data_IF_238271551055
#
_entry.id   IF_238271551055
#
_cell.length_a   1.000
_cell.length_b   1.000
_cell.length_c   1.000
_cell.angle_alpha   90.00
_cell.angle_beta   90.00
_cell.angle_gamma   90.00
#
_symmetry.space_group_name_H-M   'P 1'
#
loop_
_entity.id
_entity.type
_entity.pdbx_description
1 polymer ?
#
# COMPACT_ATOMS: atom_id res chain seq x y z
N UNK A 1 2.86 -3.28 33.70
CA UNK A 1 3.55 -4.49 33.55
C UNK A 1 2.80 -5.04 32.23
N UNK A 2 1.60 -4.90 31.57
CA UNK A 2 1.61 -5.99 30.31
C UNK A 2 1.52 -4.68 29.41
N UNK A 3 1.91 -3.53 29.57
CA UNK A 3 2.12 -2.10 28.02
C UNK A 3 3.25 -2.22 28.06
N UNK A 4 4.38 -2.85 28.53
CA UNK A 4 6.03 -2.78 28.07
C UNK A 4 6.07 -3.89 26.59
N UNK A 5 5.94 -4.99 26.41
CA UNK A 5 5.81 -5.91 25.94
C UNK A 5 5.12 -5.53 24.63
N UNK A 6 4.61 -4.10 24.50
CA UNK A 6 3.65 -4.48 23.34
C UNK A 6 4.37 -2.98 22.17
N UNK A 7 5.39 -2.35 22.25
CA UNK A 7 6.03 -1.29 21.63
C UNK A 7 7.56 -2.17 21.36
N UNK A 8 7.87 -3.20 21.53
CA UNK A 8 9.28 -4.15 21.39
C UNK A 8 9.04 -4.27 19.58
N UNK A 9 10.77 -4.02 18.77
CA UNK A 9 10.80 -4.79 17.41
C UNK A 9 10.93 -6.07 18.29
N UNK A 10 10.21 -7.06 17.37
CA UNK A 10 10.61 -8.15 18.11
C UNK A 10 11.84 -9.06 16.96
N UNK A 11 11.85 -10.09 16.98
CA UNK A 11 13.27 -11.02 16.04
C UNK A 11 11.98 -11.03 14.79
N UNK A 12 10.48 -11.67 15.33
CA UNK A 12 9.71 -12.68 14.28
C UNK A 12 9.68 -11.00 13.23
N UNK A 13 9.39 -9.75 13.38
CA UNK A 13 9.40 -8.49 12.65
C UNK A 13 10.53 -8.72 12.01
N UNK A 14 12.09 -8.33 12.22
CA UNK A 14 13.15 -8.68 11.85
C UNK A 14 13.20 -9.67 10.34
N UNK A 15 12.58 -10.58 10.58
CA UNK A 15 12.51 -12.29 9.72
C UNK A 15 11.40 -11.64 8.55
N UNK A 16 10.65 -11.11 9.41
CA UNK A 16 9.33 -10.61 8.26
C UNK A 16 9.96 -9.44 7.06
N UNK A 17 10.61 -8.63 7.76
CA UNK A 17 11.36 -7.47 6.84
C UNK A 17 12.33 -7.86 5.83
N UNK A 18 13.25 -9.07 6.30
CA UNK A 18 13.75 -9.83 5.01
C UNK A 18 12.98 -10.33 4.32
N UNK A 19 11.93 -11.71 4.76
CA UNK A 19 10.98 -11.69 3.53
C UNK A 19 10.13 -10.98 2.55
N UNK A 20 9.90 -10.02 3.27
CA UNK A 20 9.51 -8.78 2.42
C UNK A 20 10.42 -8.21 1.63
N UNK A 21 11.91 -7.98 1.68
CA UNK A 21 12.85 -7.67 0.84
C UNK A 21 13.27 -9.14 0.14
N UNK A 22 12.97 -10.18 0.28
CA UNK A 22 13.13 -11.15 -0.80
C UNK A 22 12.02 -11.34 -1.93
N UNK A 23 10.55 -11.21 -1.26
CA UNK A 23 9.45 -11.03 -2.28
C UNK A 23 9.68 -9.78 -3.44
N UNK A 24 10.24 -8.78 -2.75
CA UNK A 24 10.26 -7.49 -3.70
C UNK A 24 10.87 -7.40 -4.79
N UNK A 25 12.57 -8.58 -4.78
CA UNK A 25 13.13 -9.09 -5.53
C UNK A 25 12.64 -10.13 -6.41
N UNK A 26 11.58 -11.31 -5.89
CA UNK A 26 11.34 -12.28 -6.55
C UNK A 26 10.21 -11.00 -7.50
N UNK A 27 9.45 -10.20 -7.33
CA UNK A 27 8.31 -8.89 -7.80
C UNK A 27 8.95 -8.56 -9.36
N UNK A 28 10.70 -7.71 -8.91
CA UNK A 28 11.12 -7.29 -9.99
C UNK A 28 11.17 -8.28 -10.85
N UNK A 29 11.58 -9.57 -10.73
CA UNK A 29 11.90 -10.56 -11.18
C UNK A 29 10.81 -11.34 -12.49
N UNK A 30 9.76 -10.99 -12.08
CA UNK A 30 8.66 -11.39 -12.30
C UNK A 30 8.32 -10.82 -13.19
N UNK A 31 8.07 -9.63 -12.74
CA UNK A 31 7.54 -8.30 -13.95
C UNK A 31 8.57 -8.27 -14.92
N UNK A 32 9.94 -8.23 -15.32
CA UNK A 32 11.15 -8.48 -16.62
C UNK A 32 10.64 -9.58 -16.87
N UNK A 33 10.40 -10.86 -16.33
CA UNK A 33 10.15 -12.31 -17.11
C UNK A 33 8.65 -11.90 -17.84
N UNK A 34 7.62 -11.38 -17.20
CA UNK A 34 6.22 -11.10 -17.65
C UNK A 34 6.17 -10.10 -19.26
N UNK A 35 7.53 -8.92 -18.90
CA UNK A 35 7.03 -7.77 -19.71
C UNK A 35 8.37 -8.97 -20.96
N UNK A 36 9.50 -9.72 -21.30
CA UNK A 36 10.10 -10.07 -21.94
C UNK A 36 8.87 -11.42 -22.31
N UNK A 37 7.94 -11.99 -21.80
CA UNK A 37 7.72 -13.07 -22.53
C UNK A 37 6.24 -12.17 -24.02
N UNK A 38 5.91 -11.27 -23.19
CA UNK A 38 5.08 -10.21 -24.11
C UNK A 38 5.50 -10.34 -25.46
N UNK A 39 6.67 -9.40 -24.86
CA UNK A 39 8.23 -8.85 -26.28
C UNK A 39 7.99 -10.26 -27.30
N UNK A 40 8.36 -11.16 -26.57
CA UNK A 40 9.15 -12.21 -27.50
C UNK A 40 7.51 -13.19 -28.22
N UNK A 41 6.02 -12.90 -27.42
CA UNK A 41 5.29 -12.94 -27.99
C UNK A 41 4.42 -12.24 -29.25
N UNK A 42 5.28 -11.00 -29.51
CA UNK A 42 5.43 -10.30 -30.37
C UNK A 42 3.70 -9.05 -30.18
N UNK A 43 3.50 -8.78 -28.49
CA UNK A 43 2.27 -8.36 -27.85
C UNK A 43 2.77 -6.75 -27.82
N UNK A 44 3.42 -6.09 -28.45
CA UNK A 44 4.38 -4.64 -28.26
C UNK A 44 3.18 -3.89 -27.04
N UNK A 45 1.57 -3.89 -27.33
CA UNK A 45 0.73 -2.74 -26.65
C UNK A 45 0.94 -3.74 -25.44
N UNK A 46 0.82 -4.42 -24.65
CA UNK A 46 1.30 -5.22 -23.55
C UNK A 46 2.44 -5.36 -22.79
N UNK A 47 3.57 -5.23 -23.62
CA UNK A 47 4.76 -5.35 -23.25
C UNK A 47 4.94 -3.70 -22.89
N UNK A 48 4.22 -2.42 -23.87
CA UNK A 48 4.49 -1.11 -23.28
C UNK A 48 3.35 -1.07 -22.13
N UNK A 49 2.30 -1.53 -22.19
CA UNK A 49 1.54 -0.97 -20.39
C UNK A 49 2.20 -1.99 -19.09
N UNK A 50 2.76 -3.13 -19.58
CA UNK A 50 3.82 -3.67 -18.71
C UNK A 50 4.78 -2.83 -17.90
N UNK A 51 5.59 -2.33 -18.86
CA UNK A 51 6.62 -1.71 -18.40
C UNK A 51 6.80 0.02 -17.88
N UNK A 52 5.17 0.35 -18.60
CA UNK A 52 4.60 1.56 -18.23
C UNK A 52 4.35 1.59 -16.65
N UNK A 53 3.36 0.39 -15.81
CA UNK A 53 3.10 -0.11 -14.72
C UNK A 53 4.42 0.01 -14.35
N UNK A 54 5.78 -0.52 -14.28
CA UNK A 54 7.03 -0.94 -13.72
C UNK A 54 7.69 0.41 -13.28
N UNK A 55 7.38 1.08 -14.51
CA UNK A 55 8.25 2.27 -14.36
C UNK A 55 7.64 3.71 -13.39
N UNK A 56 6.43 3.52 -13.69
CA UNK A 56 5.26 4.53 -13.15
C UNK A 56 5.32 4.20 -11.44
N UNK A 57 5.29 3.00 -11.08
CA UNK A 57 5.66 2.29 -9.47
C UNK A 57 6.79 2.75 -9.08
N UNK A 58 8.11 2.49 -10.17
CA UNK A 58 9.81 3.03 -9.46
C UNK A 58 10.10 4.54 -9.81
N UNK A 59 9.27 5.03 -10.47
CA UNK A 59 9.69 6.60 -10.65
C UNK A 59 8.98 7.32 -9.29
N UNK A 60 8.04 6.82 -9.09
CA UNK A 60 7.22 7.44 -7.57
C UNK A 60 7.95 6.90 -6.19
N UNK A 61 8.10 5.60 -6.61
CA UNK A 61 8.26 5.24 -5.21
C UNK A 61 10.36 5.63 -4.81
N UNK A 62 10.85 5.68 -6.06
CA UNK A 62 12.11 6.75 -5.80
C UNK A 62 11.96 8.28 -5.80
N UNK A 63 11.39 8.82 -6.49
CA UNK A 63 10.96 10.15 -6.04
C UNK A 63 10.40 10.04 -4.22
N UNK A 64 9.54 9.64 -3.53
CA UNK A 64 9.31 9.57 -2.03
C UNK A 64 10.81 9.08 -1.19
N UNK A 65 11.25 8.34 -1.58
CA UNK A 65 12.23 7.59 -1.17
C UNK A 65 13.59 8.54 -1.12
N UNK A 66 13.45 9.00 -1.65
CA UNK A 66 14.47 10.26 -2.25
C UNK A 66 13.96 11.70 -1.36
N UNK A 67 13.02 11.99 -1.43
CA UNK A 67 12.28 12.96 -0.40
C UNK A 67 12.42 12.89 1.09
N UNK A 68 12.32 11.87 1.39
CA UNK A 68 12.63 11.24 2.55
C UNK A 68 13.64 11.14 3.18
N UNK A 69 14.48 10.32 2.65
CA UNK A 69 15.68 10.64 2.76
C UNK A 69 16.66 11.88 2.77
N UNK A 70 16.08 12.67 2.04
CA UNK A 70 17.26 14.24 2.36
C UNK A 70 16.33 14.67 3.42
N UNK A 71 15.29 14.68 3.73
CA UNK A 71 14.44 15.29 4.93
C UNK A 71 15.35 14.52 6.15
N UNK A 72 15.58 13.24 6.20
CA UNK A 72 16.20 12.89 6.91
C UNK A 72 17.25 12.76 7.31
N UNK A 73 18.29 12.86 6.26
CA UNK A 73 19.67 13.61 6.46
C UNK A 73 19.49 15.13 7.20
N UNK A 74 19.06 15.69 6.41
CA UNK A 74 18.55 17.43 6.89
C UNK A 74 18.38 17.16 8.42
N UNK A 75 17.98 16.58 9.03
CA UNK A 75 17.75 16.67 10.66
C UNK A 75 18.73 16.55 11.28
N UNK A 76 19.27 15.20 10.89
CA UNK A 76 20.51 14.45 11.54
C UNK A 76 21.92 15.84 11.41
N UNK A 77 22.09 16.87 10.32
CA UNK A 77 22.69 17.77 10.22
C UNK A 77 22.66 19.01 11.22
N UNK A 78 21.15 18.88 11.41
CA UNK A 78 20.51 20.54 12.17
C UNK A 78 20.96 19.49 14.00
N UNK A 79 20.65 18.53 14.41
CA UNK A 79 20.79 17.68 15.64
C UNK A 79 22.31 17.41 15.91
N UNK A 80 22.80 17.71 15.20
CA UNK A 80 24.43 16.72 15.51
C UNK A 80 25.47 18.08 14.75
N UNK A 81 26.04 18.86 15.65
CA UNK A 81 27.71 19.44 15.54
C UNK A 81 28.45 18.24 15.55
N UNK A 82 28.85 17.80 14.15
CA UNK A 82 29.83 16.44 13.91
C UNK A 82 29.75 15.26 14.49
N UNK A 83 28.35 14.40 14.07
CA UNK A 83 29.08 13.18 13.51
C UNK A 83 28.52 12.89 12.43
N UNK A 84 29.63 12.42 11.56
CA UNK A 84 29.32 11.48 10.21
C UNK A 84 28.03 11.08 9.51
N UNK A 85 27.46 11.23 8.90
CA UNK A 85 26.70 10.43 7.72
C UNK A 85 26.33 9.11 7.73
N UNK A 86 24.95 8.39 8.43
CA UNK A 86 24.43 7.53 8.97
C UNK A 86 25.02 6.41 7.61
N UNK A 87 25.67 6.85 6.58
CA UNK A 87 26.40 5.86 5.47
C UNK A 87 27.44 6.54 4.62
N UNK A 88 28.16 7.52 5.28
CA UNK A 88 29.25 7.92 4.43
C UNK A 88 29.03 8.30 3.37
N UNK A 89 27.64 8.60 2.79
CA UNK A 89 27.88 8.89 1.33
C UNK A 89 27.53 10.33 1.09
N UNK A 90 27.87 10.64 -0.50
CA UNK A 90 27.92 11.82 -0.47
C UNK A 90 26.42 12.09 -1.22
N UNK A 91 26.02 13.65 -1.31
CA UNK A 91 24.91 13.47 -1.66
C UNK A 91 24.67 13.90 -3.11
N UNK A 92 25.49 13.70 -3.54
CA UNK A 92 25.70 12.79 -5.48
C UNK A 92 25.48 11.55 -5.48
N UNK A 93 26.37 10.60 -4.63
CA UNK A 93 25.69 9.36 -4.34
C UNK A 93 24.45 8.50 -4.45
N UNK A 94 24.11 9.51 -3.30
CA UNK A 94 22.64 9.40 -3.26
C UNK A 94 21.60 9.06 -4.39
N UNK A 95 22.06 10.32 -5.16
CA UNK A 95 20.89 11.06 -6.18
C UNK A 95 21.09 9.69 -7.70
N UNK A 96 22.38 9.72 -7.37
CA UNK A 96 22.94 8.30 -8.35
C UNK A 96 21.73 7.10 -8.01
N UNK A 97 22.21 6.54 -6.38
CA UNK A 97 21.35 5.70 -6.40
C UNK A 97 19.75 4.97 -6.82
N UNK A 98 19.16 7.01 -6.14
CA UNK A 98 17.96 6.60 -6.44
C UNK A 98 17.50 6.56 -7.91
N UNK A 99 18.18 7.23 -8.93
CA UNK A 99 18.12 7.53 -10.34
C UNK A 99 18.57 5.91 -11.11
N UNK A 100 19.20 5.24 -10.63
CA UNK A 100 19.55 3.57 -10.98
C UNK A 100 18.47 2.62 -10.21
N UNK A 101 17.26 3.46 -9.01
CA UNK A 101 16.73 2.00 -8.48
C UNK A 101 16.88 1.60 -7.59
N UNK A 102 17.82 1.91 -6.97
CA UNK A 102 18.74 0.91 -5.79
C UNK A 102 18.57 1.93 -4.75
N UNK A 103 17.80 2.97 -4.36
CA UNK A 103 17.38 3.30 -3.22
C UNK A 103 16.34 2.76 -2.43
N UNK A 104 15.21 1.75 -2.64
CA UNK A 104 14.54 1.27 -1.76
C UNK A 104 15.52 -0.39 -0.84
N UNK A 105 16.52 -0.52 -1.52
CA UNK A 105 17.50 -1.06 -0.92
C UNK A 105 18.48 -0.99 -0.13
N UNK A 106 18.48 0.63 -0.30
CA UNK A 106 19.41 1.44 1.29
C UNK A 106 18.41 1.47 1.82
N UNK A 107 17.12 1.78 1.86
CA UNK A 107 16.12 1.86 3.36
C UNK A 107 16.06 0.21 3.48
N UNK A 108 16.26 -0.51 3.23
CA UNK A 108 16.19 -1.83 3.49
C UNK A 108 16.66 -2.08 4.36
N UNK A 109 18.47 -1.78 4.28
CA UNK A 109 19.80 -2.02 4.31
C UNK A 109 19.71 -1.49 5.49
N UNK A 110 19.65 -0.09 5.32
CA UNK A 110 19.06 0.49 7.05
C UNK A 110 18.19 0.28 8.21
N UNK A 111 17.20 -0.33 7.79
CA UNK A 111 16.07 -0.90 8.57
C UNK A 111 16.70 -2.26 9.07
N UNK A 112 17.31 -3.41 8.29
CA UNK A 112 18.06 -4.31 8.69
C UNK A 112 18.70 -4.13 9.60
N UNK A 113 20.07 -3.53 9.22
CA UNK A 113 20.79 -3.35 10.39
C UNK A 113 20.33 -2.47 11.59
N UNK A 114 19.74 -1.38 11.76
CA UNK A 114 19.12 -1.09 12.94
C UNK A 114 18.31 -1.89 13.66
N UNK A 115 17.81 -2.42 12.59
CA UNK A 115 16.71 -3.66 13.92
C UNK A 115 17.78 -5.07 14.09
N UNK A 116 18.81 -5.33 13.47
CA UNK A 116 20.18 -6.33 13.90
C UNK A 116 20.34 -5.82 15.02
N UNK A 117 20.58 -4.62 15.20
CA UNK A 117 21.53 -3.77 16.57
C UNK A 117 20.50 -3.84 17.51
N UNK A 118 19.22 -3.96 17.65
CA UNK A 118 18.66 -3.43 18.71
C UNK A 118 17.86 -4.92 18.95
N UNK A 119 17.75 -5.96 18.05
CA UNK A 119 17.08 -7.33 18.23
C UNK A 119 18.18 -8.29 19.06
N UNK A 120 19.83 -7.90 18.51
CA UNK A 120 20.52 -8.86 18.71
C UNK A 120 21.53 -8.28 20.17
N UNK A 121 21.91 -6.65 20.71
CA UNK A 121 22.30 -6.27 21.55
C UNK A 121 20.96 -6.40 22.66
N UNK A 122 21.17 -7.25 23.69
CA UNK A 122 20.92 -7.46 25.08
C UNK A 122 20.99 -5.86 25.23
N UNK A 123 20.16 -4.61 24.95
CA UNK A 123 20.68 -3.56 25.62
C UNK A 123 20.85 -3.17 27.04
N UNK A 124 21.43 -3.85 27.75
CA UNK A 124 21.75 -3.74 29.31
C UNK A 124 22.40 -2.33 29.94
N UNK A 125 22.43 -1.80 29.14
CA UNK A 125 23.15 -0.03 29.29
C UNK A 125 22.36 1.53 29.00
N UNK A 126 21.12 0.97 27.85
CA UNK A 126 20.16 2.16 28.31
C UNK A 126 19.48 1.99 28.88
N UNK A 127 18.58 3.61 28.90
CA UNK A 127 17.26 3.96 29.91
C UNK A 127 16.55 3.66 28.95
N UNK A 128 15.60 3.01 29.68
CA UNK A 128 13.92 2.74 29.56
C UNK A 128 13.28 3.43 28.50
N UNK A 129 13.44 4.64 28.55
CA UNK A 129 12.85 6.24 27.65
C UNK A 129 13.60 6.08 26.40
N UNK A 130 15.44 5.67 26.11
CA UNK A 130 16.15 5.75 24.84
C UNK A 130 16.00 4.37 24.25
N UNK A 131 15.22 3.47 24.97
CA UNK A 131 15.25 2.39 24.46
C UNK A 131 13.68 2.04 23.44
N UNK A 132 12.95 2.92 24.22
CA UNK A 132 11.39 3.27 23.73
C UNK A 132 11.27 3.84 22.31
N UNK A 133 12.03 5.31 22.15
CA UNK A 133 12.75 5.83 21.13
C UNK A 133 13.61 5.13 20.19
N UNK A 134 14.92 4.20 19.89
CA UNK A 134 14.94 3.68 19.33
C UNK A 134 13.75 2.22 18.62
N UNK A 135 13.11 1.77 19.40
CA UNK A 135 12.23 1.33 18.90
C UNK A 135 11.07 1.68 18.05
N UNK A 136 10.48 2.57 18.54
CA UNK A 136 9.54 4.02 18.22
C UNK A 136 10.51 4.52 16.63
N UNK A 137 11.66 4.87 16.59
CA UNK A 137 12.58 4.99 14.89
C UNK A 137 12.46 4.00 14.30
N UNK A 138 12.62 2.93 14.77
CA UNK A 138 12.90 1.37 13.66
C UNK A 138 11.11 1.22 13.37
N UNK A 139 10.33 1.74 13.69
CA UNK A 139 8.56 2.08 13.45
C UNK A 139 8.56 2.89 12.60
N UNK A 140 8.91 4.13 12.61
CA UNK A 140 9.37 4.86 11.83
C UNK A 140 9.32 4.54 10.41
N UNK A 141 10.54 4.00 10.58
CA UNK A 141 11.17 3.40 8.95
C UNK A 141 10.71 2.42 8.72
N UNK A 142 10.03 1.70 9.39
CA UNK A 142 9.17 0.39 8.65
C UNK A 142 7.89 1.60 8.38
N UNK A 143 7.18 2.01 8.34
CA UNK A 143 6.30 3.10 8.06
C UNK A 143 6.56 3.46 6.40
N UNK A 144 7.57 4.34 6.51
CA UNK A 144 7.83 4.66 5.63
C UNK A 144 8.16 3.78 4.09
N UNK A 145 9.09 2.68 4.55
CA UNK A 145 9.28 1.21 3.63
C UNK A 145 7.52 0.57 3.51
N UNK A 146 6.95 0.06 4.26
CA UNK A 146 5.43 -0.25 3.86
C UNK A 146 4.61 0.77 3.12
N UNK A 147 4.92 2.26 3.20
CA UNK A 147 4.35 2.89 2.43
C UNK A 147 4.67 3.14 1.23
N UNK A 148 5.72 3.24 0.33
CA UNK A 148 6.92 2.46 -0.24
C UNK A 148 5.74 1.58 -1.13
N UNK A 149 6.28 0.43 -0.69
CA UNK A 149 5.53 -0.55 -0.86
C UNK A 149 4.10 -1.02 -1.54
N UNK A 150 3.15 0.31 -0.76
CA UNK A 150 1.60 0.08 -1.05
C UNK A 150 1.98 1.23 -2.39
N UNK A 151 2.89 2.24 -2.20
CA UNK A 151 2.87 3.21 -3.61
C UNK A 151 2.81 2.01 -4.62
N UNK A 152 3.71 1.45 -4.75
CA UNK A 152 4.12 -0.15 -5.95
C UNK A 152 3.04 -1.00 -6.04
N UNK A 153 3.03 -1.11 -5.05
CA UNK A 153 1.89 -2.53 -4.83
C UNK A 153 0.14 -1.94 -5.93
N UNK A 154 -0.02 -0.53 -5.60
CA UNK A 154 -1.09 0.29 -6.72
C UNK A 154 -1.06 0.82 -7.83
N UNK A 155 0.66 1.38 -8.27
CA UNK A 155 1.39 1.56 -9.16
C UNK A 155 1.43 1.04 -10.44
N UNK A 156 2.09 -0.17 -10.17
CA UNK A 156 2.54 -1.17 -10.52
C UNK A 156 1.81 -2.49 -10.79
N UNK A 157 1.60 -3.47 -9.39
CA UNK A 157 0.94 -4.28 -9.58
C UNK A 157 -0.49 -4.56 -9.71
N UNK A 158 -1.07 -3.33 -8.94
CA UNK A 158 -2.63 -3.80 -9.52
C UNK A 158 -2.89 -3.72 -11.07
N UNK A 159 -2.54 -2.40 -11.71
CA UNK A 159 -2.93 -1.76 -13.18
C UNK A 159 -2.55 -3.38 -13.68
N UNK A 160 -1.28 -4.26 -13.56
CA UNK A 160 -0.70 -5.12 -14.16
C UNK A 160 -1.52 -6.27 -13.80
N UNK A 161 -1.64 -6.74 -12.05
CA UNK A 161 -2.74 -7.90 -12.54
C UNK A 161 -4.35 -7.74 -12.66
N UNK A 162 -4.98 -6.25 -13.21
CA UNK A 162 -5.63 -6.13 -14.29
C UNK A 162 -5.49 -6.32 -15.39
N UNK A 163 -4.52 -5.92 -15.95
CA UNK A 163 -4.34 -6.67 -17.69
C UNK A 163 -4.19 -7.77 -17.30
N UNK A 164 -3.50 -8.57 -16.60
CA UNK A 164 -2.84 -9.77 -17.17
C UNK A 164 -4.60 -10.75 -16.54
N UNK A 165 -5.30 -10.17 -15.82
CA UNK A 165 -6.99 -10.62 -15.99
C UNK A 165 -7.25 -10.11 -17.04
N UNK A 166 -7.17 -8.93 -18.13
CA UNK A 166 -8.02 -8.95 -18.65
C UNK A 166 -7.57 -9.89 -20.42
N UNK A 167 -6.19 -10.54 -20.00
CA UNK A 167 -5.66 -10.73 -21.28
C UNK A 167 -5.97 -12.61 -21.38
N UNK A 168 -6.29 -13.05 -19.72
CA UNK A 168 -6.44 -14.32 -19.42
C UNK A 168 -8.21 -15.08 -19.23
N UNK A 169 -9.09 -13.82 -18.89
CA UNK A 169 -9.99 -13.89 -19.33
C UNK A 169 -10.61 -13.79 -20.75
N UNK A 170 -10.15 -13.17 -21.27
CA UNK A 170 -10.26 -12.88 -22.90
C UNK A 170 -9.39 -14.07 -23.83
N UNK A 171 -8.35 -14.78 -23.18
CA UNK A 171 -8.09 -16.04 -24.07
C UNK A 171 -8.06 -17.07 -23.03
N UNK A 172 -9.26 -18.11 -23.69
CA UNK A 172 -10.22 -19.11 -22.62
C UNK A 172 -8.79 -20.59 -22.17
N UNK A 173 -7.14 -20.25 -22.50
CA UNK A 173 -6.57 -21.13 -22.24
C UNK A 173 -5.29 -20.70 -21.32
N UNK A 174 -5.36 -20.99 -20.05
CA UNK A 174 -4.51 -20.77 -19.01
C UNK A 174 -4.37 -22.04 -18.18
N UNK A 175 -3.24 -22.15 -17.26
CA UNK A 175 -2.36 -22.54 -17.03
C UNK A 175 -2.72 -22.73 -15.40
N UNK A 176 -2.84 -23.92 -14.63
CA UNK A 176 -3.37 -23.84 -13.18
C UNK A 176 -1.98 -22.87 -12.49
N UNK A 177 -0.89 -22.60 -13.31
CA UNK A 177 0.21 -22.04 -12.46
C UNK A 177 -0.37 -20.22 -12.65
N UNK A 178 -0.80 -19.98 -13.51
CA UNK A 178 -1.42 -18.48 -13.66
C UNK A 178 -2.08 -18.24 -12.74
N UNK A 179 -3.09 -18.64 -13.02
CA UNK A 179 -4.14 -18.60 -11.43
C UNK A 179 -3.83 -18.89 -10.00
N UNK A 180 -3.08 -19.50 -9.88
CA UNK A 180 -1.82 -19.23 -8.85
C UNK A 180 -1.47 -18.40 -8.71
N UNK A 181 -0.81 -17.69 -9.40
CA UNK A 181 0.19 -16.41 -9.59
C UNK A 181 -0.64 -15.16 -9.11
N UNK A 182 -1.90 -15.06 -9.95
CA UNK A 182 -3.06 -14.07 -9.78
C UNK A 182 -3.55 -13.72 -8.29
N UNK A 183 -3.80 -15.66 -7.80
CA UNK A 183 -4.02 -15.03 -6.77
C UNK A 183 -3.41 -14.78 -5.39
N UNK A 184 -1.86 -15.18 -5.46
CA UNK A 184 -0.79 -14.86 -4.98
C UNK A 184 -0.51 -12.97 -4.93
N UNK A 185 -0.81 -12.65 -6.20
CA UNK A 185 -0.77 -11.31 -6.43
C UNK A 185 -1.74 -10.34 -5.71
N UNK A 186 -2.95 -10.72 -5.41
CA UNK A 186 -4.42 -10.44 -5.11
C UNK A 186 -3.78 -10.44 -3.37
N UNK A 187 -3.30 -11.63 -2.88
CA UNK A 187 -3.18 -12.00 -1.85
C UNK A 187 -1.74 -10.76 -1.16
N UNK A 188 -0.78 -10.46 -1.74
CA UNK A 188 0.38 -9.50 -1.75
C UNK A 188 -0.34 -8.03 -1.45
N UNK A 189 -0.99 -7.41 -2.63
CA UNK A 189 -1.78 -6.25 -2.78
C UNK A 189 -2.65 -6.30 -1.71
N UNK A 190 -3.22 -7.06 -1.13
CA UNK A 190 -4.08 -6.79 0.73
C UNK A 190 -3.11 -6.71 1.43
N UNK A 191 -1.86 -7.61 1.25
CA UNK A 191 -1.13 -7.58 2.40
C UNK A 191 -0.50 -6.74 2.84
N UNK A 192 -0.08 -5.73 1.36
CA UNK A 192 0.48 -4.38 1.15
C UNK A 192 0.32 -3.25 2.32
N UNK A 193 -1.12 -3.60 2.21
CA UNK A 193 -2.32 -2.77 3.10
C UNK A 193 -1.92 -2.57 4.25
N UNK A 194 -2.54 -3.92 4.35
CA UNK A 194 -2.54 -4.51 6.24
C UNK A 194 -1.15 -4.18 6.83
N UNK A 195 -0.35 -4.22 6.39
CA UNK A 195 1.23 -4.30 6.62
C UNK A 195 1.38 -2.80 6.78
N UNK A 196 1.14 -1.73 6.06
CA UNK A 196 1.27 -0.36 6.59
C UNK A 196 0.21 0.05 7.73
N UNK A 197 -0.96 -0.23 7.20
CA UNK A 197 -2.12 0.08 8.50
C UNK A 197 -1.38 -0.56 9.65
N UNK A 198 -0.60 -1.71 9.53
CA UNK A 198 0.22 -1.85 11.22
C UNK A 198 1.31 -1.18 11.26
N UNK A 199 1.89 -0.42 10.63
CA UNK A 199 2.83 -0.28 10.42
C UNK A 199 2.70 1.01 11.13
N UNK A 200 1.42 2.46 10.05
CA UNK A 200 1.13 3.11 10.75
C UNK A 200 0.88 3.69 12.66
N UNK A 201 0.14 2.68 12.62
CA UNK A 201 -0.86 2.45 14.05
C UNK A 201 0.62 2.16 15.14
N UNK A 202 1.40 1.57 14.55
CA UNK A 202 2.62 1.50 15.99
C UNK A 202 3.66 2.40 15.82
N UNK A 203 3.42 3.18 14.74
CA UNK A 203 4.32 4.65 14.52
C UNK A 203 3.90 6.00 15.36
N UNK A 204 2.53 4.93 15.51
CA UNK A 204 1.77 6.53 15.91
C UNK A 204 1.55 6.06 17.85
N UNK A 205 2.37 6.96 18.50
CA UNK A 205 2.40 7.39 19.96
C UNK A 205 0.91 6.95 20.74
N UNK A 206 0.12 7.65 20.02
CA UNK A 206 -1.28 8.57 20.61
C UNK A 206 -2.48 6.90 20.45
N UNK A 207 -2.18 6.24 19.23
CA UNK A 207 -3.15 5.56 18.81
C UNK A 207 -2.86 4.09 18.93
N UNK A 208 -3.68 3.28 20.23
CA UNK A 208 -3.66 1.94 20.12
C UNK A 208 -3.19 0.97 18.84
N UNK A 209 -2.44 0.28 18.99
CA UNK A 209 -1.66 -1.07 18.25
C UNK A 209 -3.05 -1.39 18.00
N UNK A 210 -2.80 -2.17 16.40
CA UNK A 210 -3.73 -3.29 15.82
C UNK A 210 -3.35 -4.78 16.79
N UNK A 211 -4.33 -5.76 17.52
CA UNK A 211 -3.64 -7.07 17.46
C UNK A 211 -3.21 -7.63 16.90
N UNK A 212 -2.11 -8.74 17.17
CA UNK A 212 -2.10 -9.44 16.28
C UNK A 212 -2.76 -11.04 16.21
N UNK A 213 -3.00 -11.50 14.94
CA UNK A 213 -3.94 -12.67 15.20
C UNK A 213 -5.47 -12.50 14.26
N UNK A 214 -6.51 -12.99 15.46
CA UNK A 214 -7.80 -12.84 14.01
C UNK A 214 -8.39 -11.45 13.95
N UNK A 215 -7.96 -10.27 14.95
CA UNK A 215 -8.29 -8.45 13.92
C UNK A 215 -7.96 -8.14 12.34
N UNK A 216 -6.50 -8.92 12.81
CA UNK A 216 -5.09 -8.53 11.44
C UNK A 216 -6.19 -9.70 10.52
N UNK A 217 -6.23 -10.77 11.02
CA UNK A 217 -6.54 -11.69 9.60
C UNK A 217 -8.36 -11.71 9.02
N UNK A 218 -8.71 -10.81 10.01
CA UNK A 218 -10.28 -10.04 9.11
C UNK A 218 -10.26 -9.27 8.33
N UNK A 219 -9.37 -8.30 9.03
CA UNK A 219 -9.37 -7.15 8.14
C UNK A 219 -8.19 -7.32 7.09
N UNK A 220 -7.18 -8.84 7.51
CA UNK A 220 -6.84 -8.72 5.85
C UNK A 220 -7.73 -9.87 4.51
N UNK A 221 -8.61 -10.09 5.29
CA UNK A 221 -9.96 -11.12 4.58
C UNK A 221 -10.89 -9.35 3.68
N UNK A 222 -11.11 -8.37 4.68
CA UNK A 222 -12.49 -7.78 3.95
C UNK A 222 -11.32 -6.82 3.51
N UNK A 223 -9.73 -6.70 3.28
CA UNK A 223 -9.30 -6.05 1.74
C UNK A 223 -9.21 -6.71 0.84
N UNK A 224 -8.19 -8.30 0.72
CA UNK A 224 -8.53 -9.27 -0.16
C UNK A 224 -10.09 -9.08 -0.83
N UNK A 225 -11.19 -9.64 0.00
CA UNK A 225 -12.29 -9.64 -1.08
C UNK A 225 -12.90 -8.55 -1.66
N UNK A 226 -12.92 -7.31 -0.83
CA UNK A 226 -13.13 -5.65 -1.30
C UNK A 226 -12.20 -5.49 -2.67
N UNK A 227 -10.81 -5.42 -2.48
CA UNK A 227 -10.05 -5.50 -3.58
C UNK A 227 -10.42 -6.63 -4.94
N UNK A 228 -10.55 -7.57 -4.37
CA UNK A 228 -10.55 -8.90 -5.50
C UNK A 228 -11.98 -8.31 -6.34
N UNK A 229 -13.23 -8.32 -5.61
CA UNK A 229 -14.35 -7.95 -6.08
C UNK A 229 -14.07 -6.83 -6.90
N UNK A 230 -13.71 -5.66 -6.67
CA UNK A 230 -13.51 -4.26 -7.50
C UNK A 230 -12.75 -4.97 -9.15
N UNK A 231 -11.28 -5.10 -8.72
CA UNK A 231 -10.47 -5.75 -9.76
C UNK A 231 -11.05 -6.68 -11.19
N UNK A 232 -12.12 -7.58 -10.38
CA UNK A 232 -12.75 -8.12 -11.25
C UNK A 232 -13.69 -7.36 -12.40
N UNK A 233 -14.71 -6.70 -11.14
CA UNK A 233 -15.50 -5.98 -11.70
C UNK A 233 -14.59 -4.78 -13.14
N UNK A 234 -13.89 -4.42 -12.85
CA UNK A 234 -13.32 -3.71 -13.74
C UNK A 234 -12.82 -3.95 -15.09
N UNK A 235 -12.10 -5.61 -14.48
CA UNK A 235 -11.86 -6.57 -15.88
C UNK A 235 -12.72 -6.65 -16.66
N UNK A 236 -14.26 -7.01 -16.03
CA UNK A 236 -15.32 -7.43 -17.08
C UNK A 236 -15.74 -6.33 -17.69
N UNK A 237 -15.60 -5.20 -17.16
CA UNK A 237 -15.68 -3.88 -18.14
C UNK A 237 -15.06 -3.82 -18.95
N UNK A 238 -13.81 -3.61 -18.96
CA UNK A 238 -12.53 -3.77 -19.40
C UNK A 238 -12.37 -4.41 -21.10
N UNK A 239 -13.33 -5.91 -20.70
CA UNK A 239 -13.75 -7.05 -22.06
C UNK A 239 -14.57 -6.55 -22.52
N UNK A 240 -16.08 -5.83 -21.58
CA UNK A 240 -16.78 -5.26 -22.30
C UNK A 240 -16.59 -4.35 -23.54
N UNK A 241 -15.72 -3.56 -22.85
CA UNK A 241 -15.43 -2.63 -23.92
C UNK A 241 -13.84 -2.04 -23.42
N UNK A 242 -13.00 -1.37 -24.15
CA UNK A 242 -11.63 -0.89 -24.18
C UNK A 242 -11.52 0.72 -23.40
N UNK A 243 -12.94 1.02 -24.08
CA UNK A 243 -13.22 2.45 -23.65
C UNK A 243 -13.81 2.84 -21.94
N UNK A 244 -13.74 1.39 -21.28
CA UNK A 244 -13.99 1.28 -20.00
C UNK A 244 -12.71 2.21 -19.39
N UNK A 245 -11.73 2.33 -19.61
CA UNK A 245 -10.41 2.96 -19.27
C UNK A 245 -10.48 4.10 -18.78
N UNK A 246 -11.23 4.95 -19.82
CA UNK A 246 -11.44 6.50 -19.64
C UNK A 246 -12.49 6.58 -18.34
N UNK A 247 -13.44 5.75 -17.86
CA UNK A 247 -14.36 5.29 -16.69
C UNK A 247 -13.44 5.24 -15.43
N UNK A 248 -12.26 4.66 -15.56
CA UNK A 248 -11.27 4.83 -14.89
C UNK A 248 -10.39 5.76 -14.03
N UNK A 249 -9.99 6.66 -15.26
CA UNK A 249 -9.23 7.35 -15.28
C UNK A 249 -10.82 8.69 -14.96
N UNK A 250 -11.87 8.60 -15.18
CA UNK A 250 -12.40 9.57 -14.40
C UNK A 250 -12.54 9.57 -12.93
N UNK A 251 -12.46 7.75 -12.58
CA UNK A 251 -12.52 7.53 -11.20
C UNK A 251 -11.37 7.71 -10.44
N UNK A 252 -10.20 8.30 -10.74
CA UNK A 252 -8.66 8.46 -10.46
C UNK A 252 -8.70 9.82 -10.31
N UNK A 253 -9.23 10.67 -10.81
CA UNK A 253 -9.45 11.93 -11.23
C UNK A 253 -10.58 12.43 -10.09
N UNK A 254 -11.46 11.76 -9.63
CA UNK A 254 -12.63 11.87 -8.65
C UNK A 254 -11.78 11.91 -7.65
N UNK A 255 -11.14 10.53 -7.01
CA UNK A 255 -10.65 9.88 -5.95
C UNK A 255 -9.20 11.30 -5.77
N UNK A 256 -8.48 11.80 -6.50
CA UNK A 256 -7.51 13.04 -6.78
C UNK A 256 -8.04 14.40 -6.48
N UNK A 257 -9.31 14.85 -7.07
CA UNK A 257 -10.31 15.79 -6.95
C UNK A 257 -10.64 16.01 -5.11
N UNK A 258 -11.28 14.81 -4.76
CA UNK A 258 -11.59 14.72 -3.17
C UNK A 258 -10.11 14.45 -2.30
N UNK A 259 -9.04 14.23 -2.14
CA UNK A 259 -7.60 14.46 -1.58
C UNK A 259 -7.66 15.60 -1.88
N UNK A 260 -7.47 16.56 -2.64
CA UNK A 260 -7.35 17.81 -3.09
C UNK A 260 -8.12 18.58 -2.12
N UNK A 261 -9.64 18.14 -2.00
CA UNK A 261 -11.02 18.96 -0.93
C UNK A 261 -10.67 18.78 0.30
N UNK A 262 -10.06 17.37 0.53
CA UNK A 262 -9.37 17.27 2.06
C UNK A 262 -8.30 17.80 2.50
N UNK A 263 -7.60 18.79 1.82
CA UNK A 263 -6.48 19.52 2.31
C UNK A 263 -5.24 18.32 2.86
N UNK A 264 -5.02 18.01 2.54
CA UNK A 264 -3.59 16.89 3.23
C UNK A 264 -2.01 17.69 3.04
N UNK A 265 -1.60 17.38 3.70
CA UNK A 265 0.05 18.33 4.37
C UNK A 265 0.63 17.78 5.02
N UNK A 266 0.89 16.17 3.64
CA UNK A 266 2.16 15.38 3.98
C UNK A 266 3.89 15.68 3.30
N UNK A 267 3.65 15.83 2.43
CA UNK A 267 4.82 16.80 1.84
C UNK A 267 5.62 17.76 2.48
N UNK A 268 7.05 18.54 2.37
CA UNK A 268 7.59 19.48 2.55
C UNK A 268 7.52 20.21 1.89
N UNK A 269 7.43 19.74 0.41
CA UNK A 269 7.41 20.31 -1.10
C UNK A 269 5.35 20.33 -1.60
N UNK A 270 4.99 21.54 -2.36
CA UNK A 270 3.73 21.48 -2.98
C UNK A 270 3.47 20.57 -4.18
N UNK A 271 4.83 20.17 -4.58
CA UNK A 271 4.71 19.41 -6.04
C UNK A 271 4.83 17.73 -5.68
N UNK A 272 5.39 17.67 -4.43
CA UNK A 272 5.54 16.29 -3.79
C UNK A 272 3.81 16.22 -3.07
N UNK A 273 3.42 17.31 -2.73
CA UNK A 273 2.25 17.31 -2.17
C UNK A 273 1.32 16.80 -3.37
N UNK A 274 1.00 17.24 -4.51
CA UNK A 274 0.52 17.29 -5.59
C UNK A 274 0.32 15.36 -6.37
N UNK A 275 1.65 15.35 -6.26
CA UNK A 275 2.10 13.77 -6.65
C UNK A 275 1.41 12.70 -5.46
N UNK A 276 1.71 13.08 -4.27
CA UNK A 276 0.83 12.24 -2.84
C UNK A 276 -0.81 12.22 -3.18
N UNK A 277 -1.26 13.11 -3.55
CA UNK A 277 -2.91 13.33 -3.66
C UNK A 277 -2.87 12.63 -4.72
N UNK A 278 -2.07 12.37 -6.37
CA UNK A 278 -2.56 11.85 -7.11
C UNK A 278 -2.57 10.65 -7.01
N UNK A 279 -1.38 10.02 -6.38
CA UNK A 279 -1.15 8.72 -6.19
C UNK A 279 -1.99 7.80 -4.83
N UNK A 280 -2.40 8.88 -3.87
CA UNK A 280 -3.62 8.69 -3.02
C UNK A 280 -4.83 8.06 -3.85
N UNK A 281 -5.31 9.19 -4.97
CA UNK A 281 -6.63 9.05 -5.77
C UNK A 281 -6.33 7.99 -6.78
N UNK A 282 -4.83 7.12 -7.09
CA UNK A 282 -5.11 6.07 -7.70
C UNK A 282 -5.58 4.53 -6.41
N UNK A 283 -5.37 4.73 -5.50
CA UNK A 283 -5.23 4.21 -4.37
C UNK A 283 -6.90 3.65 -4.06
N UNK A 284 -7.40 4.73 -4.09
CA UNK A 284 -8.91 5.43 -3.67
C UNK A 284 -9.53 4.90 -4.90
N UNK A 285 -9.37 4.43 -6.28
CA UNK A 285 -9.56 3.84 -7.38
C UNK A 285 -9.74 2.26 -6.99
N UNK A 286 -9.37 1.55 -6.16
CA UNK A 286 -9.57 0.36 -5.84
C UNK A 286 -9.84 -0.15 -4.47
N UNK A 287 -9.59 0.71 -3.71
CA UNK A 287 -9.61 0.51 -2.34
C UNK A 287 -9.86 1.75 -1.34
N UNK A 288 -10.54 1.62 -0.13
CA UNK A 288 -10.72 2.88 0.48
C UNK A 288 -9.82 3.11 1.08
N UNK A 289 -8.77 4.26 1.54
CA UNK A 289 -8.27 4.80 1.77
C UNK A 289 -8.25 5.27 2.95
N UNK A 290 -7.92 5.46 4.45
CA UNK A 290 -8.07 6.59 5.41
C UNK A 290 -6.87 7.34 5.17
N UNK A 291 -6.93 8.76 4.45
CA UNK A 291 -6.10 9.74 4.32
C UNK A 291 -6.14 10.65 5.78
N UNK A 292 -7.15 11.40 5.89
CA UNK A 292 -7.27 12.04 7.37
C UNK A 292 -7.55 11.59 8.83
N UNK A 293 -7.64 10.28 8.99
CA UNK A 293 -7.66 10.01 10.18
C UNK A 293 -8.74 9.91 10.68
N UNK A 294 -9.92 11.66 10.70
CA UNK A 294 -11.08 11.71 11.68
C UNK A 294 -12.47 11.62 10.75
N UNK A 295 -13.39 10.68 11.69
CA UNK A 295 -14.81 10.99 10.98
C UNK A 295 -14.96 10.11 9.77
N UNK A 296 -13.91 9.35 9.27
CA UNK A 296 -14.61 8.92 7.76
C UNK A 296 -15.69 7.73 7.50
N UNK A 297 -16.35 7.99 8.54
CA UNK A 297 -17.38 7.06 8.62
C UNK A 297 -18.76 7.04 7.03
N UNK A 298 -19.24 8.33 7.35
CA UNK A 298 -19.55 8.91 6.00
C UNK A 298 -19.09 8.09 4.97
N UNK A 299 -17.88 9.22 4.74
CA UNK A 299 -17.09 9.16 3.57
C UNK A 299 -16.81 7.48 3.25
N UNK A 300 -16.46 6.36 4.15
CA UNK A 300 -16.79 4.98 3.95
C UNK A 300 -17.89 4.23 3.73
N UNK A 301 -19.21 4.98 4.09
CA UNK A 301 -19.97 4.49 3.98
C UNK A 301 -20.70 4.47 2.17
N UNK A 302 -20.24 6.19 1.84
CA UNK A 302 -20.73 6.66 0.39
C UNK A 302 -19.60 5.79 -0.42
N UNK A 303 -18.54 5.50 0.11
CA UNK A 303 -17.50 4.94 -0.77
C UNK A 303 -17.86 3.18 -1.49
N UNK A 304 -17.78 2.82 0.18
CA UNK A 304 -18.46 1.26 -0.17
C UNK A 304 -20.18 1.18 -1.21
N UNK A 305 -21.10 2.26 -0.70
CA UNK A 305 -22.35 1.97 -1.71
C UNK A 305 -22.64 2.20 -3.12
N UNK A 306 -21.10 3.09 -3.59
CA UNK A 306 -20.66 3.39 -5.11
C UNK A 306 -20.29 2.58 -5.43
N UNK A 307 -19.06 1.52 -4.81
CA UNK A 307 -18.61 0.72 -5.14
C UNK A 307 -19.20 -1.06 -5.34
N UNK A 308 -20.17 -0.89 -4.44
CA UNK A 308 -21.21 -1.93 -4.60
C UNK A 308 -21.78 -1.82 -5.76
N UNK A 309 -22.42 -0.65 -6.23
CA UNK A 309 -23.10 -0.15 -7.23
C UNK A 309 -22.29 -0.77 -8.76
N UNK A 310 -20.83 -0.33 -8.50
CA UNK A 310 -20.44 -0.80 -9.83
C UNK A 310 -20.27 -2.07 -9.48
N UNK A 311 -20.10 -3.21 -8.70
CA UNK A 311 -19.84 -4.15 -8.51
C UNK A 311 -20.63 -4.71 -9.01
N UNK A 312 -22.02 -4.57 -8.96
CA UNK A 312 -23.25 -4.90 -9.33
C UNK A 312 -23.76 -4.54 -10.69
N UNK A 313 -23.22 -3.63 -11.52
CA UNK A 313 -23.32 -2.74 -12.73
C UNK A 313 -22.48 -4.07 -13.28
N UNK A 314 -21.24 -4.19 -13.51
CA UNK A 314 -20.23 -4.71 -14.29
C UNK A 314 -20.53 -6.12 -14.55
N UNK A 315 -20.95 -7.33 -13.74
CA UNK A 315 -21.67 -8.33 -14.25
C UNK A 315 -22.46 -7.65 -15.33
N UNK A 316 -24.16 -7.00 -14.77
CA UNK A 316 -25.09 -7.34 -15.75
C UNK A 316 -25.35 -6.35 -16.75
N UNK A 317 -24.27 -5.52 -17.26
CA UNK A 317 -24.29 -4.82 -18.16
C UNK A 317 -23.18 -5.71 -19.49
N UNK A 318 -22.35 -6.67 -18.60
CA UNK A 318 -21.58 -7.68 -19.75
C UNK A 318 -22.74 -9.14 -19.99
N UNK A 319 -23.57 -8.96 -19.02
CA UNK A 319 -24.52 -10.15 -19.35
C UNK A 319 -26.21 -9.42 -20.50
N UNK A 320 -26.02 -8.18 -20.34
CA UNK A 320 -26.87 -7.41 -20.88
C UNK A 320 -26.19 -7.17 -22.45
N UNK A 321 -25.05 -7.10 -22.41
CA UNK A 321 -24.95 -7.00 -23.78
C UNK A 321 -23.98 -8.02 -24.56
N UNK A 322 -23.76 -8.95 -23.76
CA UNK A 322 -23.25 -9.79 -24.38
C UNK A 322 -23.67 -11.04 -23.94
N UNK A 323 -24.87 -11.35 -24.32
CA UNK A 323 -25.96 -12.36 -23.95
C UNK A 323 -25.71 -13.87 -24.41
N UNK A 324 -24.13 -13.75 -25.22
CA UNK A 324 -23.89 -14.92 -25.65
C UNK A 324 -22.87 -15.54 -24.96
N UNK A 325 -22.31 -14.33 -23.84
CA UNK A 325 -21.50 -14.75 -22.66
C UNK A 325 -22.57 -15.25 -21.04
N UNK A 326 -24.05 -15.01 -21.84
CA UNK A 326 -24.54 -14.66 -19.96
C UNK A 326 -24.56 -16.03 -19.78
N UNK A 327 -25.23 -17.61 -19.78
CA UNK A 327 -25.33 -18.82 -19.75
C UNK A 327 -23.81 -19.45 -19.73
N UNK A 328 -22.43 -18.67 -20.05
CA UNK A 328 -21.04 -19.03 -19.69
C UNK A 328 -20.83 -19.64 -18.17
N UNK A 329 -20.23 -20.95 -18.04
CA UNK A 329 -20.23 -21.47 -16.49
C UNK A 329 -18.90 -20.27 -16.07
N UNK A 330 -18.58 -19.94 -16.98
CA UNK A 330 -17.59 -18.90 -16.51
C UNK A 330 -17.98 -17.26 -16.25
N UNK A 331 -19.05 -16.98 -16.89
CA UNK A 331 -19.42 -15.36 -16.18
C UNK A 331 -20.10 -15.78 -14.68
N UNK A 332 -20.92 -16.50 -14.80
CA UNK A 332 -21.55 -16.92 -13.49
C UNK A 332 -20.65 -17.25 -12.22
N UNK A 333 -19.57 -18.17 -12.53
CA UNK A 333 -18.33 -18.04 -11.58
C UNK A 333 -17.41 -16.81 -11.04
N UNK A 334 -17.06 -16.34 -12.14
CA UNK A 334 -17.00 -14.86 -11.33
C UNK A 334 -17.85 -13.55 -11.09
N UNK A 335 -18.74 -13.86 -11.82
CA UNK A 335 -19.77 -13.09 -10.49
C UNK A 335 -20.03 -13.21 -9.65
N UNK A 336 -20.31 -14.48 -9.25
CA UNK A 336 -20.24 -15.64 -8.22
C UNK A 336 -19.48 -15.05 -7.26
N UNK A 337 -17.97 -15.12 -7.82
CA UNK A 337 -16.82 -14.31 -7.19
C UNK A 337 -16.87 -12.77 -6.86
N UNK A 338 -17.57 -12.41 -7.74
CA UNK A 338 -17.72 -10.80 -7.44
C UNK A 338 -18.67 -10.33 -6.51
N UNK A 339 -19.86 -11.18 -6.55
CA UNK A 339 -20.61 -10.99 -5.16
C UNK A 339 -20.24 -11.48 -4.31
N UNK A 340 -20.09 -12.86 -4.12
CA UNK A 340 -19.65 -13.07 -2.70
C UNK A 340 -18.67 -12.59 -2.22
N UNK A 341 -17.60 -12.06 -2.67
CA UNK A 341 -16.31 -11.32 -2.14
C UNK A 341 -17.15 -10.33 -1.79
N UNK A 342 -18.01 -9.26 -2.46
CA UNK A 342 -18.16 -8.06 -2.05
C UNK A 342 -19.41 -7.84 -1.08
N UNK A 343 -19.76 -9.06 -0.68
CA UNK A 343 -20.56 -9.46 0.60
C UNK A 343 -20.07 -9.64 1.93
N UNK A 344 -19.20 -10.80 1.74
CA UNK A 344 -17.94 -11.25 2.54
C UNK A 344 -17.20 -9.94 3.00
N UNK A 345 -16.38 -9.37 2.05
CA UNK A 345 -15.85 -8.58 2.48
C UNK A 345 -16.66 -7.26 3.36
N UNK A 346 -17.38 -7.30 2.85
CA UNK A 346 -18.30 -5.81 3.62
C UNK A 346 -19.20 -6.56 5.05
N UNK A 347 -19.37 -7.65 4.81
CA UNK A 347 -19.31 -8.46 6.34
C UNK A 347 -18.20 -8.16 7.25
N UNK A 348 -16.81 -8.92 6.86
CA UNK A 348 -15.83 -8.67 7.54
C UNK A 348 -15.64 -7.30 8.00
N UNK A 349 -15.79 -6.36 7.54
CA UNK A 349 -15.30 -4.70 7.29
C UNK A 349 -16.33 -4.42 8.44
N UNK A 350 -17.58 -4.78 8.47
CA UNK A 350 -19.04 -3.89 10.02
C UNK A 350 -18.06 -4.93 11.19
N UNK A 351 -17.70 -6.65 10.92
CA UNK A 351 -17.68 -7.63 12.17
C UNK A 351 -16.25 -6.89 12.94
N UNK A 352 -15.46 -6.61 11.63
CA UNK A 352 -13.84 -5.73 12.57
C UNK A 352 -14.31 -4.22 13.41
N UNK A 353 -14.99 -3.55 12.76
CA UNK A 353 -15.51 -2.46 13.25
C UNK A 353 -16.58 -2.47 14.29
N UNK A 354 -16.89 -3.21 14.41
CA UNK A 354 -17.98 -4.03 15.55
C UNK A 354 -17.05 -4.35 16.94
N UNK A 355 -16.89 -5.40 16.45
CA UNK A 355 -15.94 -6.50 17.58
C UNK A 355 -14.40 -6.22 17.81
N UNK A 356 -13.58 -5.94 17.24
CA UNK A 356 -12.40 -5.82 16.77
C UNK A 356 -11.25 -4.74 17.07
N UNK A 357 -11.95 -3.66 16.28
CA UNK A 357 -11.69 -2.42 16.00
C UNK A 357 -11.10 -1.82 17.52
N UNK A 358 -10.06 -1.10 17.91
CA UNK A 358 -9.73 -0.83 19.07
C UNK A 358 -10.41 0.98 19.12
N UNK A 359 -11.67 0.92 19.33
CA UNK A 359 -12.23 1.56 19.75
C UNK A 359 -11.21 2.70 21.01
N UNK A 360 -10.91 3.74 20.92
CA UNK A 360 -10.34 5.12 20.82
C UNK A 360 -11.76 5.16 22.23
N UNK A 361 -11.70 5.51 23.33
CA UNK A 361 -12.37 6.35 24.35
C UNK A 361 -12.42 7.67 23.88
N UNK A 362 -13.28 8.36 23.14
CA UNK A 362 -13.69 9.48 23.27
C UNK A 362 -12.77 10.91 23.25
N UNK A 363 -12.20 11.72 22.76
CA UNK A 363 -11.69 13.03 23.07
C UNK A 363 -10.37 13.54 23.63
N UNK A 364 -9.74 14.05 23.21
CA UNK A 364 -8.54 14.76 23.33
C UNK A 364 -7.73 15.47 21.85
N UNK A 365 -8.14 16.68 22.03
CA UNK A 365 -7.83 17.57 21.37
C UNK A 365 -5.87 17.68 20.97
N UNK A 366 -5.43 17.58 19.55
CA UNK A 366 -4.06 16.94 20.02
C UNK A 366 -3.06 18.12 19.70
N UNK A 367 -2.71 18.55 20.79
CA UNK A 367 -1.83 19.66 21.03
C UNK A 367 -1.05 19.15 21.96
N UNK A 368 0.34 18.69 21.38
CA UNK A 368 1.55 18.61 22.52
C UNK A 368 2.58 19.20 21.59
N UNK A 369 2.89 20.28 22.21
CA UNK A 369 4.54 20.94 21.56
C UNK A 369 5.81 20.06 22.47
N UNK A 370 6.41 19.88 21.38
CA UNK A 370 7.35 18.74 21.45
C UNK A 370 8.57 18.68 20.93
N UNK A 371 9.45 18.74 20.53
CA UNK A 371 10.76 19.04 19.23
C UNK A 371 11.09 17.76 18.80
N UNK A 372 9.68 17.02 18.10
CA UNK A 372 10.15 15.70 17.85
C UNK A 372 10.41 15.47 16.35
N UNK A 373 11.13 14.81 15.98
CA UNK A 373 12.02 14.62 14.73
C UNK A 373 11.13 14.83 13.16
N UNK A 374 11.79 15.06 12.16
CA UNK A 374 11.21 15.33 11.36
C UNK A 374 10.35 14.27 10.50
N UNK A 375 11.17 12.93 10.70
CA UNK A 375 10.16 11.87 10.77
C UNK A 375 8.64 11.36 11.25
N UNK A 376 8.94 12.03 13.08
CA UNK A 376 7.79 11.78 13.38
C UNK A 376 7.00 13.09 13.17
N UNK A 377 7.29 14.39 12.81
CA UNK A 377 6.73 15.47 11.79
C UNK A 377 5.56 14.93 10.67
N UNK A 378 6.30 13.78 9.96
CA UNK A 378 5.31 13.40 8.70
C UNK A 378 4.29 12.69 9.33
N UNK A 379 4.71 11.54 10.08
CA UNK A 379 3.42 10.88 10.98
C UNK A 379 2.95 11.40 11.25
N UNK A 380 2.92 12.34 11.97
CA UNK A 380 2.35 13.54 13.10
C UNK A 380 1.11 14.74 11.56
N UNK A 381 1.68 15.00 10.70
CA UNK A 381 0.89 15.10 9.84
C UNK A 381 0.03 14.10 9.16
N UNK A 382 -0.11 12.91 9.24
CA UNK A 382 -0.94 12.19 8.78
C UNK A 382 -2.18 12.14 9.48
N UNK A 383 -2.73 12.38 10.16
CA UNK A 383 -3.44 12.74 11.50
C UNK A 383 -3.92 14.10 12.26
N UNK A 384 -3.25 14.75 11.58
CA UNK A 384 -4.01 16.87 11.67
C UNK A 384 -3.87 17.55 10.63
N UNK A 385 -4.91 18.04 10.61
CA UNK A 385 -5.49 18.58 9.07
C UNK A 385 -4.64 19.28 8.90
#
# INVERSE_FOLDING_TARGET
>A
MLQSDLLSYTRLRWLLTIAGLFLYVVDIGTDVRLAVKYFQEEHFVWTALTLGFVLAGLLVTQIFSYAWYRDDVSEVLKNSEGEQTVLGMSKGALVVLHLFGVGIFTRYYHLLRTGFKVVCKTTNSLTEEERKDEHHKLFCLATDLSMLKLFEAFLESVPQLLLQLYIVLDHSQCSVMQYLSMAFSFFNIAWALVDYRRCLRRSLPQIREMPSGLPTAIYLLYKLCTITSHILSYTLLLILSPYSAIGLTVLWLLGTMWTHLLQTNFCSSGSLELLYRAVIGVILTFTFFNVKGQDTKLAMIIYYLFFASVNITAPSLLALLRPELQMSTFLLTVSGFIFGGSVLGLVCLVLYYLLLHPREKRGEADEVDGPGSESTRRIRNFLQP
#
